data_IF_797045014514
#
_entry.id   IF_797045014514
#
_cell.length_a   1.000
_cell.length_b   1.000
_cell.length_c   1.000
_cell.angle_alpha   90.00
_cell.angle_beta   90.00
_cell.angle_gamma   90.00
#
_symmetry.space_group_name_H-M   'P 1'
#
loop_
_entity.id
_entity.type
_entity.pdbx_description
1 polymer ?
#
# COMPACT_ATOMS: atom_id res chain seq x y z
N UNK A 1 20.50 16.95 5.14
CA UNK A 1 20.08 16.11 6.11
C UNK A 1 20.04 14.32 5.13
N UNK A 2 20.29 13.57 5.79
CA UNK A 2 20.94 12.43 5.21
C UNK A 2 19.74 11.72 5.88
N UNK A 3 18.71 10.70 4.92
CA UNK A 3 17.56 9.84 5.68
C UNK A 3 18.19 8.40 6.20
N UNK A 4 17.85 8.40 7.17
CA UNK A 4 18.46 6.82 7.36
C UNK A 4 17.27 5.80 7.57
N UNK A 5 16.75 4.70 6.92
CA UNK A 5 15.88 3.62 7.56
C UNK A 5 16.74 2.58 7.73
N UNK A 6 15.64 2.09 8.99
CA UNK A 6 15.84 0.92 10.09
C UNK A 6 15.51 -0.03 10.27
N UNK A 7 15.52 -1.07 9.64
CA UNK A 7 14.94 -2.45 10.19
C UNK A 7 15.42 -2.72 11.68
N UNK A 8 14.12 -3.01 12.37
CA UNK A 8 14.30 -3.64 13.46
C UNK A 8 13.28 -5.02 14.01
N UNK A 9 14.41 -5.91 14.63
CA UNK A 9 13.62 -7.12 15.07
C UNK A 9 13.84 -7.08 16.41
N UNK A 10 12.60 -7.39 16.86
CA UNK A 10 12.54 -7.82 18.62
C UNK A 10 13.04 -9.39 18.37
N UNK A 11 13.84 -9.23 19.44
CA UNK A 11 14.81 -10.38 19.95
C UNK A 11 14.10 -11.09 20.84
N UNK A 12 13.28 -11.94 20.93
CA UNK A 12 12.14 -12.79 22.00
C UNK A 12 12.85 -13.10 23.36
N UNK A 13 14.34 -13.66 23.07
CA UNK A 13 14.73 -14.50 23.62
C UNK A 13 15.97 -13.19 24.59
N UNK A 14 16.27 -12.00 23.72
CA UNK A 14 16.61 -11.07 24.83
C UNK A 14 15.70 -9.79 25.16
N UNK A 15 14.67 -9.86 25.02
CA UNK A 15 13.61 -8.70 25.29
C UNK A 15 13.74 -7.38 24.65
N UNK A 16 14.51 -7.48 23.61
CA UNK A 16 15.09 -6.37 23.33
C UNK A 16 14.61 -6.58 22.06
N UNK A 17 14.77 -4.63 21.23
CA UNK A 17 14.81 -4.02 19.90
C UNK A 17 16.51 -4.52 19.42
N UNK A 18 16.52 -5.03 18.32
CA UNK A 18 18.10 -4.72 17.87
C UNK A 18 17.52 -4.41 16.48
N UNK A 19 18.55 -3.21 16.05
CA UNK A 19 18.68 -3.05 14.67
C UNK A 19 19.28 -3.63 13.74
N UNK A 20 18.60 -4.43 12.86
CA UNK A 20 19.27 -5.36 11.92
C UNK A 20 19.68 -5.37 10.55
N UNK A 21 19.00 -3.77 10.03
CA UNK A 21 19.84 -3.58 8.90
C UNK A 21 19.13 -1.83 8.92
N UNK A 22 19.97 -0.96 8.23
CA UNK A 22 20.22 0.11 7.87
C UNK A 22 20.16 0.37 6.79
N UNK A 23 19.64 1.50 6.19
CA UNK A 23 20.14 2.02 4.84
C UNK A 23 19.80 3.27 4.87
N UNK A 24 21.32 4.54 4.59
CA UNK A 24 21.13 5.81 4.53
C UNK A 24 20.62 5.96 2.50
N UNK A 25 19.35 7.47 2.42
CA UNK A 25 18.58 7.10 1.75
C UNK A 25 18.59 8.67 1.64
N UNK A 26 18.40 8.92 -0.38
CA UNK A 26 18.52 10.20 -0.20
C UNK A 26 16.86 10.86 -0.58
N UNK A 27 16.30 9.75 -0.35
CA UNK A 27 14.43 10.29 -0.18
C UNK A 27 13.72 9.96 1.28
N UNK A 28 12.88 10.29 1.36
CA UNK A 28 11.96 10.32 2.89
C UNK A 28 11.20 9.09 2.33
N UNK A 29 11.07 7.60 3.14
CA UNK A 29 9.76 7.20 3.05
C UNK A 29 8.64 7.71 3.40
N UNK A 30 7.31 7.28 2.41
CA UNK A 30 6.07 7.82 3.04
C UNK A 30 5.40 6.57 3.49
N UNK A 31 5.58 5.26 2.82
CA UNK A 31 5.26 3.61 3.65
C UNK A 31 6.67 3.11 3.72
N UNK A 32 6.04 2.31 4.30
CA UNK A 32 6.86 0.91 4.20
C UNK A 32 6.34 -0.35 4.17
N UNK A 33 6.42 -1.55 3.98
CA UNK A 33 6.05 -2.77 3.93
C UNK A 33 6.15 -3.95 3.36
N UNK A 34 6.14 -4.72 4.52
CA UNK A 34 7.44 -6.32 4.77
C UNK A 34 6.22 -7.18 4.09
N UNK A 35 6.43 -8.48 3.46
CA UNK A 35 6.04 -9.76 3.60
C UNK A 35 7.16 -10.77 2.74
N UNK A 36 6.32 -11.70 2.76
CA UNK A 36 6.44 -13.17 3.08
C UNK A 36 6.17 -13.33 1.44
N UNK A 37 7.24 -13.34 0.36
CA UNK A 37 6.68 -14.06 -0.85
C UNK A 37 7.76 -15.12 -1.41
N UNK A 38 6.86 -16.31 -1.87
CA UNK A 38 7.44 -17.50 -2.23
C UNK A 38 8.77 -17.80 -1.04
N UNK A 39 8.95 -17.72 -0.11
CA UNK A 39 9.82 -18.24 1.01
C UNK A 39 10.62 -17.00 0.90
N UNK A 40 10.61 -16.07 0.53
CA UNK A 40 11.59 -14.73 0.81
C UNK A 40 11.00 -13.73 1.64
N UNK A 41 11.52 -13.11 2.82
CA UNK A 41 11.12 -11.42 2.85
C UNK A 41 11.58 -10.77 1.51
N UNK A 42 10.12 -9.70 1.44
CA UNK A 42 10.52 -8.63 0.26
C UNK A 42 10.08 -7.31 1.55
N UNK A 43 10.94 -6.09 1.50
CA UNK A 43 10.75 -4.81 1.43
C UNK A 43 10.10 -4.36 0.42
N UNK A 44 9.49 -3.56 1.01
CA UNK A 44 8.37 -2.47 -0.14
C UNK A 44 8.89 -1.11 0.46
N UNK A 45 9.54 -0.55 -0.10
CA UNK A 45 9.72 1.46 0.19
C UNK A 45 9.19 2.49 -0.69
N UNK A 46 7.69 3.37 -0.56
CA UNK A 46 7.69 3.96 -1.00
C UNK A 46 8.45 5.37 -0.41
N UNK A 47 9.07 5.64 -1.65
CA UNK A 47 9.37 7.30 -1.42
C UNK A 47 8.79 8.10 -1.87
N UNK A 48 8.84 9.28 -1.05
CA UNK A 48 8.41 10.56 -1.38
C UNK A 48 9.60 11.44 -1.68
N UNK A 49 9.37 12.60 -2.98
CA UNK A 49 10.17 12.90 -3.00
C UNK A 49 10.61 13.95 -1.74
N UNK A 50 11.72 14.75 -1.56
CA UNK A 50 11.97 16.04 -1.00
C UNK A 50 11.43 17.31 -2.08
N UNK A 51 10.63 17.76 -2.06
CA UNK A 51 10.32 19.20 -2.82
C UNK A 51 11.31 20.02 -3.09
N UNK A 52 12.59 19.98 -2.30
CA UNK A 52 13.48 20.97 -2.57
C UNK A 52 15.34 20.69 -3.47
N UNK A 53 14.55 19.55 -4.27
CA UNK A 53 16.01 18.86 -4.52
C UNK A 53 15.83 18.57 -6.34
N UNK A 54 14.55 18.30 -6.69
CA UNK A 54 15.35 18.06 -8.41
C UNK A 54 14.49 18.60 -9.46
N UNK A 55 14.98 19.03 -10.77
CA UNK A 55 14.32 19.14 -11.95
C UNK A 55 13.33 18.77 -12.67
N UNK A 56 13.47 17.37 -12.13
CA UNK A 56 12.27 16.76 -12.70
C UNK A 56 11.46 16.26 -10.86
N UNK A 57 10.27 17.20 -10.96
CA UNK A 57 10.29 17.21 -9.13
C UNK A 57 9.24 16.06 -8.90
N UNK A 58 8.51 14.75 -10.41
CA UNK A 58 7.50 14.34 -9.87
C UNK A 58 7.69 12.86 -9.91
N UNK A 59 8.77 12.03 -10.19
CA UNK A 59 9.29 10.72 -10.25
C UNK A 59 10.45 10.25 -9.05
N UNK A 60 9.87 9.89 -8.35
CA UNK A 60 10.82 9.09 -7.01
C UNK A 60 10.95 7.56 -7.08
N UNK A 61 11.76 6.97 -7.49
CA UNK A 61 11.17 5.47 -7.49
C UNK A 61 11.06 5.15 -5.80
N UNK A 62 10.11 4.01 -5.51
CA UNK A 62 9.66 2.96 -4.86
C UNK A 62 10.84 2.01 -4.98
N UNK A 63 11.39 1.56 -4.10
CA UNK A 63 12.49 0.54 -3.99
C UNK A 63 11.93 -0.69 -3.04
N UNK A 64 11.95 -1.75 -3.82
CA UNK A 64 12.27 -3.39 -3.69
C UNK A 64 13.32 -4.18 -3.28
N UNK A 65 12.97 -4.28 -2.28
CA UNK A 65 14.64 -5.68 -1.24
C UNK A 65 13.99 -6.42 -0.96
N UNK A 66 14.84 -7.40 -1.36
CA UNK A 66 14.73 -8.95 -0.99
C UNK A 66 15.26 -9.55 0.39
N UNK A 67 15.35 -9.88 1.59
CA UNK A 67 16.01 -10.30 2.41
C UNK A 67 17.43 -11.46 1.55
N UNK A 68 18.13 -11.34 2.29
CA UNK A 68 19.31 -12.26 1.87
C UNK A 68 19.85 -12.70 2.90
N UNK A 69 19.50 -13.97 3.26
CA UNK A 69 20.04 -14.81 4.63
C UNK A 69 21.20 -14.92 4.93
N UNK A 70 22.39 -15.29 3.96
CA UNK A 70 23.59 -15.71 3.65
C UNK A 70 24.29 -14.76 4.36
N UNK A 71 24.15 -13.69 4.45
CA UNK A 71 24.65 -12.21 4.78
C UNK A 71 23.78 -11.18 5.85
N UNK A 72 22.53 -11.82 5.83
CA UNK A 72 21.64 -11.01 6.69
C UNK A 72 21.54 -10.00 6.52
N UNK A 73 20.85 -9.57 5.36
CA UNK A 73 20.80 -7.68 4.63
C UNK A 73 20.02 -8.29 3.77
N UNK A 74 18.99 -6.86 3.44
CA UNK A 74 18.43 -6.66 2.28
C UNK A 74 19.16 -6.07 1.00
N UNK A 75 18.74 -7.04 -0.05
CA UNK A 75 19.16 -6.48 -1.16
C UNK A 75 18.15 -6.06 -1.91
N UNK A 76 18.44 -4.43 -2.72
CA UNK A 76 17.53 -3.58 -3.58
C UNK A 76 17.72 -4.96 -4.94
N UNK A 77 16.02 -5.20 -5.83
CA UNK A 77 15.95 -6.27 -6.49
C UNK A 77 14.93 -5.94 -7.72
N UNK A 78 14.64 -4.30 -7.53
CA UNK A 78 13.59 -3.42 -8.06
C UNK A 78 13.82 -1.81 -7.55
N UNK A 79 13.56 -1.49 -9.10
CA UNK A 79 12.97 0.43 -8.52
C UNK A 79 12.34 0.61 -9.38
N UNK A 80 11.17 1.44 -9.12
CA UNK A 80 9.68 0.84 -9.55
C UNK A 80 9.05 2.62 -9.47
N UNK A 81 9.06 3.25 -10.90
CA UNK A 81 8.66 4.46 -10.48
C UNK A 81 7.34 4.49 -10.88
N UNK A 82 6.43 5.58 -10.05
CA UNK A 82 5.29 5.96 -10.42
C UNK A 82 5.13 7.41 -10.25
N UNK A 83 4.10 8.07 -11.03
CA UNK A 83 3.70 9.63 -11.05
C UNK A 83 3.64 10.12 -9.37
N UNK A 84 3.89 10.47 -8.59
CA UNK A 84 3.87 11.02 -7.50
C UNK A 84 3.57 9.73 -6.50
N UNK A 85 3.95 8.61 -6.12
CA UNK A 85 3.77 7.30 -5.31
C UNK A 85 3.23 8.09 -3.99
N UNK A 86 2.41 7.58 -3.11
CA UNK A 86 1.86 8.12 -2.39
C UNK A 86 1.85 7.25 -1.16
N UNK A 87 1.52 5.64 -1.88
CA UNK A 87 1.22 4.87 -1.17
C UNK A 87 1.70 4.00 -1.71
N UNK A 88 1.40 2.45 -0.93
CA UNK A 88 1.91 0.70 -1.92
C UNK A 88 2.12 -0.21 -0.46
N UNK A 89 1.29 -1.61 -0.65
CA UNK A 89 1.52 -2.57 0.07
C UNK A 89 1.55 -4.12 -0.59
N UNK A 90 1.96 -4.92 0.31
CA UNK A 90 1.89 -5.75 -0.30
C UNK A 90 0.31 -7.15 -0.24
N UNK A 91 -0.19 -7.61 -1.15
CA UNK A 91 -1.60 -8.24 -1.16
C UNK A 91 -1.35 -9.62 -1.67
N UNK A 92 -1.56 -10.99 -0.85
CA UNK A 92 -1.65 -11.89 -1.23
C UNK A 92 -3.00 -12.73 -1.12
N UNK A 93 -3.05 -13.09 -2.73
CA UNK A 93 -4.13 -14.44 -2.87
C UNK A 93 -4.22 -15.55 -2.20
N UNK A 94 -4.41 -15.37 -1.03
CA UNK A 94 -5.18 -17.16 -0.12
C UNK A 94 -5.06 -18.16 -0.74
N UNK A 95 -6.45 -18.09 -1.89
CA UNK A 95 -6.34 -19.45 -2.60
C UNK A 95 -6.08 -19.75 -3.74
N UNK A 96 -5.25 -18.93 -4.41
CA UNK A 96 -4.38 -19.12 -5.86
C UNK A 96 -2.86 -19.21 -5.31
N UNK A 97 -2.39 -18.63 -4.28
CA UNK A 97 -1.24 -18.44 -3.96
C UNK A 97 -0.34 -17.93 -5.17
N UNK A 98 -0.99 -16.09 -5.12
CA UNK A 98 -0.37 -15.31 -6.25
C UNK A 98 -0.12 -14.45 -5.23
N UNK A 99 1.39 -13.76 -5.62
CA UNK A 99 1.96 -12.66 -4.44
C UNK A 99 1.54 -11.61 -5.14
N UNK A 100 1.55 -10.37 -5.04
CA UNK A 100 1.13 -8.94 -5.52
C UNK A 100 1.64 -7.62 -4.57
N UNK A 101 2.18 -6.58 -5.19
CA UNK A 101 2.05 -5.82 -4.81
C UNK A 101 1.60 -4.46 -5.27
N UNK A 102 1.39 -3.05 -4.91
CA UNK A 102 0.59 -2.27 -5.53
C UNK A 102 1.22 -0.82 -5.45
N UNK A 103 1.25 0.10 -6.05
CA UNK A 103 1.81 1.77 -5.97
C UNK A 103 0.29 2.17 -6.48
N UNK A 104 -0.32 3.18 -5.42
CA UNK A 104 -1.00 4.53 -5.45
C UNK A 104 0.16 5.53 -6.03
N UNK A 105 -0.74 6.40 -6.78
CA UNK A 105 -0.74 7.67 -7.11
C UNK A 105 -1.15 8.77 -6.72
N UNK A 106 -0.74 10.00 -6.56
CA UNK A 106 -1.48 11.11 -5.92
C UNK A 106 -1.67 11.80 -6.80
N UNK A 107 -2.49 12.92 -6.91
CA UNK A 107 -2.47 13.95 -7.85
C UNK A 107 -1.90 15.14 -7.56
N UNK A 108 -1.04 15.66 -8.16
CA UNK A 108 -0.43 16.87 -7.86
C UNK A 108 -0.95 18.04 -8.02
N UNK A 109 -1.17 19.22 -7.53
CA UNK A 109 -1.95 20.80 -8.16
C UNK A 109 -1.12 21.37 -8.92
N UNK A 110 -0.11 20.93 -8.87
CA UNK A 110 1.21 21.30 -9.74
C UNK A 110 1.90 20.82 -10.54
N UNK A 111 1.19 20.23 -11.82
CA UNK A 111 0.97 19.19 -12.54
C UNK A 111 0.27 20.26 -14.29
N UNK A 112 1.02 21.40 -14.49
CA UNK A 112 0.38 22.36 -15.49
C UNK A 112 0.04 21.38 -16.79
N UNK A 113 0.10 20.70 -17.03
CA UNK A 113 -0.40 19.44 -18.13
C UNK A 113 -2.06 19.42 -18.17
N UNK A 114 -2.74 19.48 -17.63
CA UNK A 114 -3.83 18.71 -16.96
C UNK A 114 -5.04 19.37 -16.37
N UNK A 115 -5.32 21.17 -16.56
CA UNK A 115 -6.41 21.47 -16.48
C UNK A 115 -7.43 21.24 -16.97
N UNK A 116 -7.78 20.23 -18.25
CA UNK A 116 -9.28 20.27 -19.10
C UNK A 116 -9.54 18.90 -19.10
N UNK A 117 -9.00 17.67 -18.05
CA UNK A 117 -9.92 16.62 -18.25
C UNK A 117 -9.40 16.03 -16.52
N UNK A 118 -10.78 15.79 -16.17
CA UNK A 118 -11.12 15.20 -14.29
C UNK A 118 -9.68 14.06 -14.68
N UNK A 119 -8.71 14.18 -13.93
CA UNK A 119 -7.64 13.30 -13.50
C UNK A 119 -7.84 12.08 -13.11
N UNK A 120 -8.13 11.12 -13.55
CA UNK A 120 -7.90 9.73 -12.93
C UNK A 120 -6.18 9.54 -12.78
N UNK A 121 -6.24 9.36 -11.52
CA UNK A 121 -4.46 8.84 -10.55
C UNK A 121 -4.66 7.15 -11.00
N UNK A 122 -3.62 6.23 -11.06
CA UNK A 122 -4.06 4.77 -11.16
C UNK A 122 -3.19 4.80 -9.96
N UNK A 123 -3.72 3.24 -9.65
CA UNK A 123 -2.81 1.89 -8.88
C UNK A 123 -2.13 1.17 -10.04
N UNK A 124 -0.84 0.97 -9.96
CA UNK A 124 -0.33 0.37 -10.39
C UNK A 124 0.08 -1.36 -9.77
N UNK A 125 -0.34 -2.18 -10.43
CA UNK A 125 -0.70 -3.54 -9.27
C UNK A 125 0.26 -4.50 -10.19
N UNK A 126 1.42 -4.94 -9.23
CA UNK A 126 2.52 -6.08 -10.08
C UNK A 126 2.56 -7.51 -9.28
N UNK A 127 2.24 -7.97 -10.00
CA UNK A 127 2.28 -9.80 -9.91
C UNK A 127 3.70 -10.28 -9.75
N UNK A 128 3.96 -11.51 -8.60
CA UNK A 128 5.17 -11.92 -8.49
C UNK A 128 4.83 -13.25 -9.75
N UNK A 129 6.06 -13.16 -10.91
CA UNK A 129 6.19 -14.10 -11.35
C UNK A 129 7.43 -15.03 -10.76
N UNK A 130 6.73 -16.32 -10.76
CA UNK A 130 7.62 -17.10 -10.24
C UNK A 130 8.82 -17.66 -10.91
N UNK A 131 9.04 -17.82 -12.88
CA UNK A 131 9.69 -18.17 -13.17
C UNK A 131 10.96 -16.93 -13.67
N UNK A 132 10.13 -16.23 -13.02
CA UNK A 132 11.58 -14.98 -13.37
C UNK A 132 12.02 -14.55 -12.49
N UNK A 133 11.28 -15.17 -10.76
CA UNK A 133 11.57 -14.80 -9.55
C UNK A 133 11.22 -13.27 -9.13
N UNK A 134 10.85 -12.66 -9.78
CA UNK A 134 10.15 -11.12 -9.72
C UNK A 134 9.00 -11.23 -9.85
N UNK A 135 8.95 -9.45 -9.80
CA UNK A 135 7.73 -8.49 -9.83
C UNK A 135 6.86 -7.76 -11.13
N UNK A 136 6.65 -8.47 -11.77
CA UNK A 136 6.28 -7.87 -13.76
C UNK A 136 4.88 -7.14 -12.94
N UNK A 137 4.51 -6.19 -14.17
CA UNK A 137 3.55 -5.29 -14.16
C UNK A 137 2.31 -6.31 -14.76
N UNK A 138 1.18 -5.97 -13.73
CA UNK A 138 -0.05 -6.92 -14.20
C UNK A 138 -1.18 -5.95 -14.18
N UNK A 139 -1.86 -5.28 -13.69
CA UNK A 139 -2.78 -4.59 -14.43
C UNK A 139 -2.76 -2.76 -13.19
N UNK A 140 -3.72 -2.41 -14.26
CA UNK A 140 -3.38 -0.51 -13.96
C UNK A 140 -4.72 -0.84 -13.56
N UNK A 141 -5.34 0.11 -12.38
CA UNK A 141 -6.64 0.15 -11.89
C UNK A 141 -6.80 1.92 -11.52
N UNK A 142 -7.85 2.28 -12.66
CA UNK A 142 -8.26 3.51 -12.56
C UNK A 142 -8.98 3.74 -10.94
N UNK A 143 -8.68 5.19 -10.59
CA UNK A 143 -8.85 5.57 -9.57
C UNK A 143 -8.51 7.33 -9.04
N UNK A 144 -8.48 8.38 -7.70
CA UNK A 144 -8.13 9.29 -8.02
C UNK A 144 -8.17 9.37 -6.65
N UNK A 145 -6.44 10.16 -6.39
CA UNK A 145 -5.68 10.45 -5.86
C UNK A 145 -5.84 9.60 -4.42
N UNK A 146 -5.56 8.49 -4.25
CA UNK A 146 -5.10 7.57 -3.47
C UNK A 146 -4.31 7.82 -2.50
N UNK A 147 -4.75 7.93 -0.98
CA UNK A 147 -3.74 9.01 0.24
C UNK A 147 -2.95 7.30 1.04
N UNK A 148 -4.13 6.22 0.78
CA UNK A 148 -3.85 4.97 1.95
C UNK A 148 -4.14 3.63 1.11
N UNK A 149 -3.29 2.73 1.88
CA UNK A 149 -4.13 1.17 1.04
C UNK A 149 -4.14 0.25 2.33
N UNK A 150 -5.15 -0.43 2.15
CA UNK A 150 -4.89 -1.70 2.88
C UNK A 150 -5.23 -3.08 2.09
N UNK A 151 -4.55 -4.26 2.56
CA UNK A 151 -5.33 -5.62 1.98
C UNK A 151 -5.88 -6.47 2.92
N UNK A 152 -7.05 -6.45 2.98
CA UNK A 152 -8.11 -7.32 3.72
C UNK A 152 -8.57 -8.84 2.67
N UNK A 153 -8.49 -9.60 3.70
CA UNK A 153 -9.15 -11.20 3.47
C UNK A 153 -10.06 -11.65 4.18
N UNK A 154 -11.40 -11.52 3.39
CA UNK A 154 -12.82 -12.56 4.02
C UNK A 154 -13.03 -13.47 3.40
N UNK A 155 -13.32 -14.51 3.63
CA UNK A 155 -13.54 -15.86 3.35
C UNK A 155 -12.44 -16.37 2.20
N UNK A 156 -11.68 -16.10 2.33
CA UNK A 156 -10.59 -16.69 1.51
C UNK A 156 -10.60 -15.40 -0.29
N UNK A 157 -11.50 -15.09 -0.58
CA UNK A 157 -11.28 -13.67 -1.05
C UNK A 157 -10.23 -12.41 -0.88
N UNK A 158 -9.26 -12.02 -1.45
CA UNK A 158 -8.14 -10.47 -1.11
C UNK A 158 -9.51 -9.56 -1.93
N UNK A 159 -9.23 -8.68 -1.08
CA UNK A 159 -9.66 -7.19 -1.36
C UNK A 159 -8.53 -6.55 -1.02
N UNK A 160 -8.57 -5.66 -2.16
CA UNK A 160 -7.78 -4.57 -2.20
C UNK A 160 -8.45 -2.62 -1.81
N UNK A 161 -8.68 -2.56 -0.30
CA UNK A 161 -9.00 -1.22 0.07
C UNK A 161 -8.06 0.18 -0.33
N UNK A 162 -9.35 1.16 -0.77
CA UNK A 162 -8.04 2.55 -1.17
C UNK A 162 -8.77 3.46 -1.24
N UNK A 163 -8.08 4.16 0.14
CA UNK A 163 -8.51 5.54 0.51
C UNK A 163 -8.33 6.66 -0.41
N UNK A 164 -9.29 7.31 -1.07
CA UNK A 164 -9.14 8.78 -1.68
C UNK A 164 -9.02 10.20 -0.66
N UNK A 165 -8.03 11.04 -1.11
CA UNK A 165 -8.29 12.40 -0.59
C UNK A 165 -9.74 12.97 -0.83
N UNK A 166 -10.09 12.70 -2.41
CA UNK A 166 -11.14 13.14 -2.36
C UNK A 166 -12.71 12.83 -1.94
N UNK A 167 -12.45 11.93 -1.01
CA UNK A 167 -13.52 11.88 0.22
C UNK A 167 -14.47 10.26 -0.23
N UNK A 168 -13.51 9.58 -0.83
CA UNK A 168 -14.20 7.90 -1.19
C UNK A 168 -12.86 6.92 -0.68
N UNK A 169 -13.79 5.46 -0.24
CA UNK A 169 -13.14 4.20 0.28
C UNK A 169 -13.43 3.68 -1.23
N UNK A 170 -12.55 3.12 -2.10
CA UNK A 170 -12.91 2.46 -3.33
C UNK A 170 -12.25 0.90 -2.56
N UNK A 171 -13.11 -0.49 -2.65
CA UNK A 171 -13.08 -1.60 -2.34
C UNK A 171 -12.64 -2.41 -3.84
N UNK A 172 -11.64 -2.85 -3.80
CA UNK A 172 -11.24 -4.02 -5.02
C UNK A 172 -11.28 -5.51 -4.52
N UNK A 173 -12.18 -6.44 -5.52
CA UNK A 173 -12.35 -7.75 -5.00
C UNK A 173 -11.20 -8.34 -6.18
N UNK A 174 -10.30 -9.52 -5.71
CA UNK A 174 -9.71 -10.22 -6.63
C UNK A 174 -10.37 -11.06 -6.91
N UNK A 175 -10.82 -11.25 -8.10
CA UNK A 175 -11.73 -12.08 -9.37
C UNK A 175 -10.18 -13.17 -10.29
N UNK A 176 -9.85 -14.38 -9.84
CA UNK A 176 -9.57 -14.60 -10.71
C UNK A 176 -9.78 -15.63 -11.64
N UNK A 177 -9.64 -15.61 -12.81
CA UNK A 177 -8.36 -14.82 -13.59
C UNK A 177 -8.38 -13.52 -14.20
N UNK A 178 -9.79 -12.75 -13.57
CA UNK A 178 -10.15 -11.71 -14.10
C UNK A 178 -9.45 -10.68 -13.57
N UNK A 179 -8.33 -10.15 -12.27
CA UNK A 179 -7.48 -9.15 -11.94
C UNK A 179 -8.75 -8.51 -10.91
N UNK A 180 -8.29 -7.38 -10.24
CA UNK A 180 -8.77 -6.75 -9.32
C UNK A 180 -10.16 -5.61 -10.00
N UNK A 181 -11.66 -6.28 -9.70
CA UNK A 181 -12.88 -5.70 -10.02
C UNK A 181 -12.90 -4.33 -8.98
N UNK A 182 -13.90 -3.64 -8.99
CA UNK A 182 -14.67 -2.29 -8.02
C UNK A 182 -15.95 -3.48 -7.42
N UNK A 183 -15.49 -3.45 -6.17
CA UNK A 183 -16.75 -4.48 -5.36
C UNK A 183 -17.49 -3.12 -4.91
N UNK A 184 -17.06 -2.48 -4.37
CA UNK A 184 -17.56 -1.30 -3.44
C UNK A 184 -16.90 0.12 -3.59
N UNK A 185 -18.08 0.89 -3.53
CA UNK A 185 -17.44 2.61 -3.24
C UNK A 185 -18.26 3.18 -1.94
N UNK A 186 -17.45 3.98 -1.40
CA UNK A 186 -17.99 4.23 -0.02
C UNK A 186 -17.41 5.57 0.19
N UNK A 187 -18.82 6.55 0.44
CA UNK A 187 -18.45 7.99 0.17
C UNK A 187 -17.95 8.15 2.11
N UNK A 188 -16.42 8.69 2.24
CA UNK A 188 -16.14 9.56 3.13
C UNK A 188 -15.52 10.88 3.35
N UNK A 189 -16.01 11.81 3.69
CA UNK A 189 -15.11 12.55 3.70
C UNK A 189 -13.97 12.87 4.76
N UNK A 190 -12.98 14.13 4.15
CA UNK A 190 -11.69 14.48 4.85
C UNK A 190 -10.97 13.12 5.87
N UNK A 191 -10.88 11.98 4.97
CA UNK A 191 -10.18 10.48 5.02
C UNK A 191 -9.17 11.24 5.28
N UNK A 192 -7.64 10.63 5.62
CA UNK A 192 -6.44 10.67 5.29
C UNK A 192 -5.74 9.34 5.70
N UNK A 193 -6.09 8.35 6.90
CA UNK A 193 -5.12 6.92 6.71
C UNK A 193 -6.14 6.42 6.94
N UNK A 194 -5.81 4.59 7.33
CA UNK A 194 -7.20 3.58 7.18
C UNK A 194 -5.95 2.50 7.86
N UNK A 195 -6.59 1.54 8.43
CA UNK A 195 -5.97 0.33 9.11
C UNK A 195 -6.91 -0.89 8.96
N UNK A 196 -6.61 -1.63 9.23
CA UNK A 196 -7.22 -3.03 9.20
C UNK A 196 -7.12 -3.64 10.70
N UNK A 197 -8.18 -4.14 11.22
CA UNK A 197 -7.55 -4.67 12.64
C UNK A 197 -8.98 -5.86 12.56
N UNK A 198 -8.18 -6.70 12.95
CA UNK A 198 -8.94 -8.07 12.94
C UNK A 198 -9.33 -8.46 14.43
N UNK A 199 -9.93 -9.10 14.45
CA UNK A 199 -10.51 -8.91 16.08
C UNK A 199 -11.63 -10.19 15.35
N UNK A 200 -12.12 -11.40 17.02
CA UNK A 200 -12.89 -12.25 16.83
C UNK A 200 -14.48 -12.03 16.52
N UNK A 201 -14.77 -11.96 15.22
CA UNK A 201 -16.44 -11.91 14.70
C UNK A 201 -15.63 -10.87 13.64
N UNK A 202 -14.59 -11.10 13.00
CA UNK A 202 -14.14 -10.36 11.91
C UNK A 202 -13.65 -9.26 11.69
N UNK A 203 -13.09 -8.97 10.27
CA UNK A 203 -12.30 -7.52 10.39
C UNK A 203 -12.88 -6.35 10.60
N UNK A 204 -12.32 -5.18 10.48
CA UNK A 204 -12.37 -3.98 10.51
C UNK A 204 -11.75 -3.27 9.48
N UNK A 205 -12.53 -1.90 9.23
CA UNK A 205 -11.69 -0.72 8.00
C UNK A 205 -11.40 0.23 9.13
N UNK A 206 -11.10 1.19 9.87
CA UNK A 206 -10.50 2.06 10.97
C UNK A 206 -9.99 2.88 9.95
N UNK A 207 -11.03 3.83 9.83
CA UNK A 207 -10.42 5.17 8.81
C UNK A 207 -10.55 6.73 9.14
N UNK A 208 -9.13 7.15 9.76
CA UNK A 208 -9.06 8.12 10.31
C UNK A 208 -9.50 9.95 9.58
N UNK A 209 -10.51 10.28 9.98
CA UNK A 209 -11.37 11.77 9.76
C UNK A 209 -10.43 13.13 10.09
N UNK A 210 -10.27 13.80 9.39
CA UNK A 210 -9.85 15.11 9.95
C UNK A 210 -10.67 15.91 9.95
N UNK A 211 -11.77 16.27 9.53
CA UNK A 211 -12.46 17.69 9.94
C UNK A 211 -14.18 16.45 9.83
N UNK A 212 -15.03 16.85 10.52
CA UNK A 212 -14.52 16.85 12.23
C UNK A 212 -13.43 16.33 12.65
N UNK A 213 -12.66 16.19 13.36
CA UNK A 213 -11.36 15.26 13.80
C UNK A 213 -12.11 13.91 14.36
N UNK A 214 -11.83 12.62 14.07
CA UNK A 214 -12.74 11.24 14.51
C UNK A 214 -12.32 9.92 14.02
N UNK A 215 -13.00 9.02 14.38
CA UNK A 215 -12.85 7.69 13.64
C UNK A 215 -14.11 7.24 13.16
N UNK A 216 -14.09 6.37 11.59
CA UNK A 216 -15.18 5.69 11.33
C UNK A 216 -14.88 4.46 11.42
N UNK A 217 -15.32 3.22 11.98
CA UNK A 217 -15.63 2.26 11.83
C UNK A 217 -16.29 2.06 11.25
N UNK A 218 -16.05 0.62 10.06
CA UNK A 218 -16.62 0.12 9.00
C UNK A 218 -16.19 -1.67 9.40
N UNK A 219 -17.44 -2.45 9.59
CA UNK A 219 -17.03 -3.74 9.59
C UNK A 219 -17.30 -4.05 8.14
N UNK A 220 -16.32 -5.11 7.63
CA UNK A 220 -16.14 -5.69 6.27
C UNK A 220 -16.88 -7.35 6.20
N UNK A 221 -17.63 -7.88 5.34
CA UNK A 221 -18.78 -8.80 5.10
C UNK A 221 -17.93 -9.11 3.88
N UNK A 222 -18.44 -10.41 3.48
CA UNK A 222 -18.41 -10.93 2.08
C UNK A 222 -19.58 -10.31 0.85
N UNK A 223 -20.62 -9.71 1.63
CA UNK A 223 -21.40 -9.46 0.92
C UNK A 223 -21.54 -8.04 1.00
N UNK A 224 -20.13 -7.02 1.45
CA UNK A 224 -19.96 -5.65 1.51
C UNK A 224 -19.53 -5.26 3.05
N UNK A 225 -19.02 -4.14 2.49
CA UNK A 225 -18.40 -2.96 3.40
C UNK A 225 -19.53 -2.18 4.16
N UNK A 226 -20.19 -2.19 5.25
CA UNK A 226 -20.93 -1.15 6.09
C UNK A 226 -20.41 -0.69 7.11
N UNK A 227 -20.89 0.47 7.44
CA UNK A 227 -20.60 0.97 8.41
C UNK A 227 -21.23 0.43 9.97
N UNK A 228 -20.35 0.26 10.98
CA UNK A 228 -20.45 -0.87 12.38
C UNK A 228 -20.58 0.57 13.20
N UNK A 229 -22.30 0.49 13.79
CA UNK A 229 -22.48 1.16 15.34
C UNK A 229 -22.31 0.10 16.36
N UNK A 230 -21.46 0.71 17.28
CA UNK A 230 -21.18 0.24 18.69
C UNK A 230 -22.90 0.62 18.95
N UNK A 231 -23.37 -0.62 19.24
CA UNK A 231 -24.78 -0.63 20.08
C UNK A 231 -24.47 -0.24 21.53
N UNK A 232 -24.92 1.00 21.88
CA UNK A 232 -24.35 1.88 23.02
C UNK A 232 -24.89 0.72 24.30
#
# INVERSE_FOLDING_TARGET
>A
ERNIIHTLLVDLALQRVVIVWAKETNYSASKLDLNLVNGNWFLLIINKMNIRKSFEPYTVPSQLYMWESAVKKFRLTGEYVADHASSGIFLKSQLHGEDFFTLAQVETKDCPLHEANRKFTNILVFKYDKDMENFVEFECLPTCSVVDQASLTIDHTNYLVLLSELGALHVYAYLHPEGFKLFQEIKIKAAYSLVIVEIPGGPFIVVSIRSPPGIVVLRAHVQGIQPFRLLD
#
